data_IF_368873825184
#
_entry.id   IF_368873825184
#
_cell.length_a   1.000
_cell.length_b   1.000
_cell.length_c   1.000
_cell.angle_alpha   90.00
_cell.angle_beta   90.00
_cell.angle_gamma   90.00
#
_symmetry.space_group_name_H-M   'P 1'
#
loop_
_entity.id
_entity.type
_entity.pdbx_description
1 polymer ?
#
# COMPACT_ATOMS: atom_id res chain seq x y z
N UNK A 1 -13.66 -4.74 -2.74
CA UNK A 1 -12.34 -5.13 -2.56
C UNK A 1 -12.03 -5.82 -3.67
N UNK A 2 -11.25 -4.87 -4.71
CA UNK A 2 -10.59 -5.22 -5.84
C UNK A 2 -9.30 -4.96 -5.91
N UNK A 3 -8.34 -5.64 -6.84
CA UNK A 3 -7.02 -4.76 -6.90
C UNK A 3 -6.94 -3.66 -7.37
N UNK A 4 -5.99 -2.72 -7.11
CA UNK A 4 -5.47 -1.88 -7.09
C UNK A 4 -6.12 -0.74 -6.45
N UNK A 5 -7.23 -1.41 -5.37
CA UNK A 5 -7.73 -0.23 -4.39
C UNK A 5 -7.05 0.27 -3.27
N UNK A 6 -7.30 1.29 -3.06
CA UNK A 6 -6.30 1.57 -1.62
C UNK A 6 -7.26 1.81 -0.21
N UNK A 7 -6.89 1.38 0.40
CA UNK A 7 -7.76 0.69 2.16
C UNK A 7 -7.21 1.48 2.83
N UNK A 8 -7.86 1.83 4.04
CA UNK A 8 -7.30 1.49 5.43
C UNK A 8 -7.66 -0.14 6.16
N UNK A 9 -6.62 -0.53 6.74
CA UNK A 9 -6.67 -1.57 7.70
C UNK A 9 -6.47 -1.04 9.06
N UNK A 10 -7.09 -1.56 9.68
CA UNK A 10 -6.81 -1.28 11.37
C UNK A 10 -5.89 -2.34 11.87
N UNK A 11 -4.80 -2.02 12.38
CA UNK A 11 -3.58 -2.50 12.41
C UNK A 11 -3.51 -2.68 14.86
N UNK A 12 -3.79 -3.23 15.26
CA UNK A 12 -3.86 -3.48 16.67
C UNK A 12 -2.05 -3.89 17.13
N UNK A 13 -2.22 -3.11 18.62
CA UNK A 13 -1.12 -3.41 19.48
C UNK A 13 -1.36 -3.56 20.94
N UNK A 14 -0.41 -3.71 21.69
CA UNK A 14 -0.55 -4.44 23.26
C UNK A 14 -1.34 -3.25 23.72
N UNK A 15 -1.59 -2.32 23.26
CA UNK A 15 -2.33 -0.89 23.95
C UNK A 15 -2.85 0.57 23.00
N UNK A 16 -3.63 -0.58 21.93
CA UNK A 16 -4.58 0.46 21.29
C UNK A 16 -4.44 -0.23 19.55
N UNK A 17 -4.56 0.70 18.72
CA UNK A 17 -3.96 0.22 17.29
C UNK A 17 -4.18 1.76 16.32
N UNK A 18 -4.02 1.64 15.14
CA UNK A 18 -3.84 2.43 14.14
C UNK A 18 -4.49 2.24 12.75
N UNK A 19 -5.44 2.88 12.05
CA UNK A 19 -5.48 2.41 10.81
C UNK A 19 -4.50 2.87 9.86
N UNK A 20 -3.89 2.10 8.99
CA UNK A 20 -3.09 2.11 7.79
C UNK A 20 -3.24 2.09 6.25
N UNK A 21 -3.07 3.01 5.70
CA UNK A 21 -3.36 3.00 4.53
C UNK A 21 -2.74 1.34 3.85
N UNK A 22 -3.79 0.55 3.06
CA UNK A 22 -2.71 -0.66 2.46
C UNK A 22 -3.27 -0.46 0.57
N UNK A 23 -2.78 -0.77 -0.25
CA UNK A 23 -2.92 -1.22 -1.66
C UNK A 23 -3.06 -2.81 -1.94
N UNK A 24 -4.66 -2.81 -2.14
CA UNK A 24 -4.42 -4.39 -2.69
C UNK A 24 -4.20 -4.86 -3.85
N UNK A 25 -3.60 -6.22 -4.08
CA UNK A 25 -2.76 -6.60 -5.07
C UNK A 25 -3.45 -7.80 -5.72
N UNK A 26 -3.68 -8.33 -4.49
CA UNK A 26 -4.27 -9.90 -5.32
C UNK A 26 -5.68 -10.25 -3.80
N UNK A 27 -6.89 -10.87 -4.82
CA UNK A 27 -8.01 -11.21 -3.83
C UNK A 27 -8.21 -12.70 -4.23
N UNK A 28 -8.10 -13.37 -2.79
CA UNK A 28 -8.64 -14.66 -2.77
C UNK A 28 -10.34 -14.81 -2.20
N UNK A 29 -11.17 -15.65 -2.42
CA UNK A 29 -12.18 -16.08 -1.34
C UNK A 29 -12.15 -15.56 -0.02
N UNK A 30 -11.23 -16.28 0.53
CA UNK A 30 -11.08 -15.97 1.95
C UNK A 30 -10.05 -14.97 2.55
N UNK A 31 -8.87 -14.74 1.91
CA UNK A 31 -7.54 -13.86 1.82
C UNK A 31 -7.45 -13.07 0.73
N UNK A 32 -6.59 -12.02 1.44
CA UNK A 32 -6.09 -11.11 0.43
C UNK A 32 -4.50 -10.40 0.32
N UNK A 33 -3.79 -10.68 -0.80
CA UNK A 33 -2.43 -9.89 -0.62
C UNK A 33 -2.58 -8.45 -0.80
N UNK A 34 -1.84 -8.27 -0.19
CA UNK A 34 -1.89 -6.02 0.08
C UNK A 34 0.13 -5.69 -0.34
N UNK A 35 0.17 -4.47 -0.36
CA UNK A 35 1.59 -3.47 -0.16
C UNK A 35 1.01 -2.71 0.70
N UNK A 36 2.24 -2.64 1.75
CA UNK A 36 1.50 -0.96 2.52
C UNK A 36 1.70 -0.05 2.01
N UNK A 37 0.68 0.86 2.34
CA UNK A 37 1.41 2.48 2.00
C UNK A 37 1.65 3.14 3.07
N UNK A 38 2.62 3.53 3.15
CA UNK A 38 2.99 4.88 3.97
C UNK A 38 3.42 5.75 3.25
N UNK A 39 3.34 7.10 4.92
CA UNK A 39 3.92 8.39 4.59
C UNK A 39 5.39 8.89 4.87
N UNK A 40 5.86 7.68 5.56
CA UNK A 40 7.25 8.06 6.43
C UNK A 40 8.58 7.45 5.11
N UNK A 41 9.08 8.73 4.47
CA UNK A 41 10.01 8.42 3.51
C UNK A 41 11.08 9.15 3.58
N UNK A 42 10.69 10.43 3.95
CA UNK A 42 12.31 11.27 4.05
C UNK A 42 13.31 10.79 5.02
N UNK A 43 12.94 10.35 6.12
CA UNK A 43 14.03 9.65 6.98
C UNK A 43 14.59 8.18 6.99
N UNK A 44 14.02 7.63 6.08
CA UNK A 44 14.53 6.37 5.69
C UNK A 44 15.78 6.35 5.20
N UNK A 45 16.50 5.10 5.21
CA UNK A 45 17.93 4.81 4.37
C UNK A 45 17.81 4.81 3.02
N UNK A 46 18.90 5.27 2.19
CA UNK A 46 18.87 5.12 0.92
C UNK A 46 18.38 3.72 0.53
N UNK A 47 18.92 2.63 1.13
CA UNK A 47 18.21 1.00 0.78
C UNK A 47 16.77 1.11 0.98
N UNK A 48 16.46 1.56 1.80
CA UNK A 48 14.61 1.59 2.15
C UNK A 48 14.33 2.35 1.21
N UNK A 49 14.43 3.64 0.82
CA UNK A 49 14.43 4.06 -0.14
C UNK A 49 13.80 3.76 -1.66
N UNK A 50 14.61 3.05 -2.12
CA UNK A 50 15.04 2.21 -3.13
C UNK A 50 13.66 1.23 -3.06
N UNK A 51 12.95 0.85 -2.19
CA UNK A 51 11.94 0.03 -2.26
C UNK A 51 10.41 0.63 -2.15
N UNK A 52 10.24 2.18 -2.16
CA UNK A 52 8.80 2.81 -2.03
C UNK A 52 9.01 3.21 -3.46
N UNK A 53 7.98 3.10 -4.04
CA UNK A 53 7.38 3.64 -4.92
C UNK A 53 6.63 5.02 -4.78
N UNK A 54 6.96 5.97 -5.03
CA UNK A 54 6.06 7.34 -4.59
C UNK A 54 5.04 7.64 -5.56
N UNK A 55 3.86 7.60 -5.03
CA UNK A 55 2.59 7.78 -5.45
C UNK A 55 2.76 8.88 -5.64
N UNK A 56 2.49 9.18 -7.38
CA UNK A 56 2.40 10.39 -8.03
C UNK A 56 1.13 11.56 -8.02
N UNK A 57 0.12 11.05 -7.79
CA UNK A 57 -1.67 11.02 -7.57
C UNK A 57 -2.23 11.10 -6.70
N UNK A 58 -1.23 11.00 -5.65
CA UNK A 58 -1.85 10.39 -4.46
C UNK A 58 -3.27 11.44 -3.50
N UNK A 59 -3.11 12.67 -4.05
CA UNK A 59 -4.57 12.88 -3.55
C UNK A 59 -5.89 12.79 -4.81
N UNK A 60 -5.76 12.24 -5.63
CA UNK A 60 -6.82 11.78 -6.29
C UNK A 60 -7.23 10.17 -6.50
N UNK A 61 -6.00 9.71 -5.64
CA UNK A 61 -5.77 8.14 -5.25
C UNK A 61 -6.65 8.45 -3.62
N UNK A 62 -6.90 9.92 -3.28
CA UNK A 62 -7.97 9.51 -1.88
C UNK A 62 -6.79 9.74 -0.15
N UNK A 63 -5.55 9.77 -0.83
CA UNK A 63 -4.88 9.86 0.29
C UNK A 63 -4.43 11.63 0.88
N UNK A 64 -4.40 11.76 1.88
CA UNK A 64 -4.31 12.78 2.37
C UNK A 64 -3.20 13.95 2.28
N UNK A 65 -1.89 13.02 1.72
CA UNK A 65 -0.42 13.52 1.59
C UNK A 65 0.32 12.94 1.07
N UNK A 66 1.69 13.26 0.55
CA UNK A 66 2.55 12.42 0.04
C UNK A 66 2.53 10.95 0.45
N UNK A 67 2.60 9.87 -0.44
CA UNK A 67 2.68 8.61 0.37
C UNK A 67 3.55 7.68 -0.45
N UNK A 68 3.62 6.43 -0.29
CA UNK A 68 4.15 5.61 -1.18
C UNK A 68 4.22 4.50 -0.78
N UNK A 69 4.06 3.69 -1.93
CA UNK A 69 3.92 2.34 -1.59
C UNK A 69 4.97 1.26 -1.41
N UNK A 70 5.06 0.75 -0.08
CA UNK A 70 6.05 -0.06 0.32
C UNK A 70 6.15 -1.04 -0.31
N UNK A 71 7.05 -1.64 -1.48
CA UNK A 71 7.38 -2.83 -2.55
C UNK A 71 8.62 -4.28 -1.79
N UNK A 72 8.84 -3.08 -0.75
CA UNK A 72 9.64 -4.31 0.30
C UNK A 72 8.85 -5.53 0.96
N UNK A 73 7.73 -5.53 1.01
CA UNK A 73 7.06 -7.03 1.45
C UNK A 73 5.70 -6.98 0.97
N UNK A 74 5.15 -8.10 -0.14
CA UNK A 74 4.05 -8.64 -0.31
C UNK A 74 3.42 -9.30 1.02
N UNK A 75 2.53 -8.87 1.85
CA UNK A 75 1.48 -9.20 3.09
C UNK A 75 0.43 -10.03 2.87
N UNK A 76 -0.16 -10.98 3.34
CA UNK A 76 -1.11 -11.33 3.22
C UNK A 76 -1.94 -11.76 4.76
N UNK A 77 -3.71 -11.66 4.32
CA UNK A 77 -4.45 -11.84 5.47
C UNK A 77 -5.72 -12.22 5.04
N UNK A 78 -6.20 -13.00 6.36
CA UNK A 78 -7.64 -13.38 6.25
C UNK A 78 -8.62 -11.99 6.17
N UNK A 79 -10.18 -12.39 5.24
CA UNK A 79 -10.83 -10.97 5.41
C UNK A 79 -11.56 -11.34 6.53
N UNK A 80 -11.39 -11.87 7.19
CA UNK A 80 -12.45 -12.25 8.65
C UNK A 80 -11.67 -11.58 9.63
N UNK A 81 -10.10 -11.49 9.61
CA UNK A 81 -9.25 -11.21 10.33
C UNK A 81 -8.86 -9.64 10.64
N UNK A 82 -9.44 -8.47 9.70
CA UNK A 82 -9.61 -7.16 9.62
C UNK A 82 -10.58 -6.63 9.43
N UNK A 83 -10.56 -5.23 9.87
CA UNK A 83 -11.77 -4.20 9.55
C UNK A 83 -10.79 -3.16 8.49
N UNK A 84 -11.71 -3.09 7.47
CA UNK A 84 -10.85 -2.33 6.03
C UNK A 84 -12.19 -0.93 5.81
N UNK A 85 -11.36 -0.60 5.54
CA UNK A 85 -12.67 1.34 4.96
C UNK A 85 -11.61 1.78 3.89
N UNK A 86 -12.42 1.75 2.61
CA UNK A 86 -11.98 2.10 0.93
C UNK A 86 -11.73 3.79 1.35
N UNK A 87 -11.08 4.02 0.49
CA UNK A 87 -9.56 5.06 0.73
C UNK A 87 -10.12 5.43 -1.08
N UNK A 88 -9.86 5.34 -2.19
CA UNK A 88 -9.70 5.32 -3.34
C UNK A 88 -9.15 4.27 -4.13
N UNK A 89 -8.42 4.07 -5.49
CA UNK A 89 -7.82 3.29 -6.42
C UNK A 89 -6.52 4.28 -6.62
N UNK A 90 -6.03 3.11 -7.58
CA UNK A 90 -4.58 3.75 -8.00
C UNK A 90 -5.27 4.18 -9.62
N UNK A 91 -4.23 5.67 -9.84
CA UNK A 91 -4.52 6.28 -11.07
C UNK A 91 -3.75 5.18 -12.06
N UNK A 92 -4.53 5.47 -13.57
CA UNK A 92 -3.80 4.71 -14.77
C UNK A 92 -2.02 5.14 -14.57
N UNK A 93 -1.71 6.22 -14.46
CA UNK A 93 -0.04 7.03 -14.68
C UNK A 93 0.33 5.65 -13.04
N UNK A 94 -0.22 5.66 -12.00
CA UNK A 94 0.33 4.92 -10.81
C UNK A 94 0.67 3.48 -10.77
N UNK A 95 -0.80 3.24 -11.50
CA UNK A 95 -0.16 1.62 -11.50
C UNK A 95 0.59 1.55 -12.67
N UNK A 96 1.21 2.09 -14.09
CA UNK A 96 2.17 1.86 -15.14
C UNK A 96 3.23 2.16 -14.00
N UNK A 97 3.33 3.13 -13.36
CA UNK A 97 4.23 4.04 -12.80
C UNK A 97 5.00 2.43 -11.91
N UNK A 98 4.00 1.81 -10.78
CA UNK A 98 4.35 1.20 -9.68
C UNK A 98 4.85 -0.19 -10.68
N UNK A 99 3.99 -0.96 -11.61
CA UNK A 99 4.31 -1.72 -12.44
C UNK A 99 6.06 -1.64 -12.80
N UNK A 100 6.41 -0.58 -13.51
CA UNK A 100 7.94 -0.21 -14.08
C UNK A 100 8.63 -0.01 -13.50
N UNK A 101 8.34 0.25 -11.93
CA UNK A 101 9.35 0.49 -10.42
C UNK A 101 9.29 -1.13 -9.95
N UNK A 102 8.49 -2.31 -9.80
CA UNK A 102 8.88 -3.12 -9.63
C UNK A 102 9.88 -4.30 -10.49
N UNK A 103 9.51 -3.63 -11.86
CA UNK A 103 9.84 -4.54 -13.05
C UNK A 103 11.49 -4.38 -13.18
N UNK A 104 11.78 -3.31 -12.74
CA UNK A 104 13.21 -2.85 -13.27
C UNK A 104 14.21 -2.67 -12.13
N UNK A 105 13.46 -3.24 -10.95
CA UNK A 105 14.71 -3.23 -9.25
C UNK A 105 15.27 -4.59 -9.83
N UNK A 106 16.43 -4.16 -9.31
CA UNK A 106 17.47 -5.08 -9.50
C UNK A 106 17.77 -5.61 -7.79
N UNK A 107 17.11 -7.15 -7.63
CA UNK A 107 17.65 -7.65 -6.47
C UNK A 107 18.73 -7.77 -5.97
#
# INVERSE_FOLDING_TARGET
MKINEIYTAYVAWQNGGKRRPILIIETEENNFSFLKVTSKYKNKSEKIKKLYYPLQDWRDEGLRKQSYIDTGALLSISRSEVSLNYVGRLTRKDKSGLTRFIENRDW
#
